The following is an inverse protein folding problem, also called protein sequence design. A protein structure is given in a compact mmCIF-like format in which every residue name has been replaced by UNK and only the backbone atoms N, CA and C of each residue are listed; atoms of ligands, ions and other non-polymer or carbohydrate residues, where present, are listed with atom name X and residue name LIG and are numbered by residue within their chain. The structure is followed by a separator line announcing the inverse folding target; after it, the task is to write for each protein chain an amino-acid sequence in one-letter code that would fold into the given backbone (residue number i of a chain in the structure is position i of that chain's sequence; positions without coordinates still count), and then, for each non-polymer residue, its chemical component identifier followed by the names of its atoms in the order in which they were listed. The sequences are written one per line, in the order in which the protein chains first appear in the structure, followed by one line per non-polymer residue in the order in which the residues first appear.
data_IF_460470638812
#
_entry.id   IF_460470638812
#
_cell.length_a   1.000
_cell.length_b   1.000
_cell.length_c   1.000
_cell.angle_alpha   90.00
_cell.angle_beta   90.00
_cell.angle_gamma   90.00
#
_symmetry.space_group_name_H-M   'P 1'
#
loop_
_entity.id
_entity.type
_entity.pdbx_description
1 polymer ?
#
# COMPACT_ATOMS: atom_id res chain seq x y z
N UNK A 1 0.98 21.86 -3.95
CA UNK A 1 0.29 23.45 -4.46
C UNK A 1 0.12 23.36 -5.80
N UNK A 2 -1.26 23.66 -6.41
CA UNK A 2 -2.02 24.28 -7.14
C UNK A 2 -0.89 25.38 -8.23
N UNK A 3 -1.16 24.92 -9.35
CA UNK A 3 -0.67 26.38 -10.20
C UNK A 3 -0.73 27.43 -9.89
N UNK A 4 -1.59 28.29 -9.15
CA UNK A 4 -1.60 29.88 -8.34
C UNK A 4 -0.76 29.67 -7.12
N UNK A 5 -0.14 28.96 -6.78
CA UNK A 5 0.54 28.51 -5.46
C UNK A 5 -0.03 28.40 -4.25
N UNK A 6 -1.41 28.08 -4.66
CA UNK A 6 -2.28 27.10 -3.10
C UNK A 6 -1.80 26.57 -2.98
N UNK A 7 -1.63 25.55 -1.61
CA UNK A 7 -1.72 24.62 -0.90
C UNK A 7 -3.13 23.77 -1.25
N UNK A 8 -2.68 22.54 -1.56
CA UNK A 8 -3.77 21.32 -1.96
C UNK A 8 -3.51 20.34 -0.52
N UNK A 9 -4.52 20.01 -0.61
CA UNK A 9 -4.68 18.75 0.56
C UNK A 9 -5.32 17.81 -0.05
N UNK A 10 -4.79 16.81 -0.09
CA UNK A 10 -5.57 15.42 -0.72
C UNK A 10 -5.65 14.45 0.54
N UNK A 11 -6.99 13.63 0.82
CA UNK A 11 -6.79 12.72 1.37
C UNK A 11 -6.91 11.64 0.93
N UNK A 12 -5.71 10.52 1.24
CA UNK A 12 -4.91 9.30 0.71
C UNK A 12 -6.30 8.12 1.23
N UNK A 13 -7.27 7.99 1.86
CA UNK A 13 -8.31 7.39 2.06
C UNK A 13 -9.00 7.26 0.48
N UNK A 14 -9.57 8.51 0.16
CA UNK A 14 -10.43 9.02 -1.12
C UNK A 14 -9.56 8.79 -2.36
N UNK A 15 -8.47 8.84 -2.16
CA UNK A 15 -7.33 8.55 -3.26
C UNK A 15 -6.23 7.04 -3.20
N UNK A 16 -6.81 6.03 -2.93
CA UNK A 16 -6.30 5.10 -1.96
C UNK A 16 -5.18 4.69 -2.83
N UNK A 17 -5.17 4.68 -3.92
CA UNK A 17 -3.68 4.10 -5.14
C UNK A 17 -2.91 5.61 -5.83
N UNK A 18 -2.44 6.08 -6.00
CA UNK A 18 -1.76 7.02 -6.57
C UNK A 18 -0.82 6.69 -7.45
N UNK A 19 -0.64 7.37 -8.93
CA UNK A 19 -0.15 7.00 -9.65
C UNK A 19 0.50 8.26 -9.60
N UNK A 20 2.20 8.13 -9.64
CA UNK A 20 3.12 9.65 -9.80
C UNK A 20 3.93 9.10 -11.09
N UNK A 21 4.17 10.31 -11.86
CA UNK A 21 4.51 10.07 -13.66
C UNK A 21 5.80 11.60 -13.23
N UNK A 22 6.33 11.48 -14.34
CA UNK A 22 7.15 13.02 -14.32
C UNK A 22 8.90 12.30 -14.60
N UNK A 23 9.80 12.89 -15.93
CA UNK A 23 10.85 12.64 -15.93
C UNK A 23 11.80 13.36 -14.68
N UNK A 24 13.38 13.01 -14.61
CA UNK A 24 14.09 13.17 -14.07
C UNK A 24 14.78 15.10 -13.74
N UNK A 25 14.35 15.58 -12.80
CA UNK A 25 14.67 17.00 -12.81
C UNK A 25 13.09 17.88 -12.66
N UNK A 26 11.67 17.04 -12.39
CA UNK A 26 10.86 17.38 -12.81
C UNK A 26 10.07 18.16 -11.70
N UNK A 27 10.63 17.56 -10.46
CA UNK A 27 10.37 17.48 -9.27
C UNK A 27 9.22 16.30 -8.59
N UNK A 28 9.15 15.78 -9.35
CA UNK A 28 8.78 13.97 -9.11
C UNK A 28 8.96 13.63 -7.36
N UNK A 29 10.45 13.34 -7.13
CA UNK A 29 10.89 13.14 -5.89
C UNK A 29 10.95 14.01 -4.80
N UNK A 30 10.77 15.37 -5.35
CA UNK A 30 10.25 16.32 -4.01
C UNK A 30 8.90 16.13 -3.61
N UNK A 31 8.06 15.81 -4.40
CA UNK A 31 6.58 15.32 -4.36
C UNK A 31 6.19 13.91 -3.53
N UNK A 32 6.81 13.26 -3.83
CA UNK A 32 6.85 11.70 -2.80
C UNK A 32 7.59 12.20 -2.18
N UNK A 33 8.73 12.98 -1.61
CA UNK A 33 9.32 13.57 -0.30
C UNK A 33 8.52 13.82 0.37
N UNK A 34 7.53 15.09 -0.10
CA UNK A 34 6.74 15.73 0.83
C UNK A 34 5.36 15.50 1.33
N UNK A 35 4.88 14.12 0.72
CA UNK A 35 3.81 13.14 0.21
C UNK A 35 4.06 12.68 2.09
N UNK A 36 5.23 11.52 2.43
CA UNK A 36 5.89 10.95 3.29
C UNK A 36 5.88 11.56 4.32
N UNK A 37 6.86 12.61 3.85
CA UNK A 37 7.14 13.70 5.03
C UNK A 37 5.33 13.86 5.86
N UNK A 38 4.38 14.46 5.00
CA UNK A 38 3.38 14.86 5.49
C UNK A 38 2.61 13.75 6.27
N UNK A 39 2.58 12.71 6.08
CA UNK A 39 2.07 11.02 6.72
C UNK A 39 3.05 11.46 8.20
N UNK A 40 4.22 10.77 7.77
CA UNK A 40 4.90 11.13 9.00
C UNK A 40 4.63 12.43 9.90
N UNK A 41 4.40 13.33 9.67
CA UNK A 41 4.35 14.42 10.78
C UNK A 41 2.74 14.46 11.38
N UNK A 42 1.82 14.00 10.38
CA UNK A 42 0.31 13.42 11.12
C UNK A 42 0.41 12.13 12.25
N UNK A 43 0.59 10.58 11.57
CA UNK A 43 0.69 9.46 12.32
C UNK A 43 2.05 9.09 12.77
N UNK A 44 1.48 8.65 13.94
CA UNK A 44 2.88 8.11 15.20
C UNK A 44 3.10 6.53 14.13
N UNK A 45 4.11 5.97 14.48
CA UNK A 45 3.89 4.70 14.11
C UNK A 45 3.52 3.57 14.37
N UNK A 46 2.43 3.78 15.23
CA UNK A 46 1.58 2.77 15.50
C UNK A 46 0.13 2.85 14.98
N UNK A 47 0.22 4.00 14.30
CA UNK A 47 -1.11 4.27 13.53
C UNK A 47 -0.57 4.00 11.96
N UNK A 48 0.70 4.15 11.58
CA UNK A 48 0.97 4.66 9.89
C UNK A 48 1.92 3.73 9.58
N UNK A 49 2.40 2.69 8.93
CA UNK A 49 3.83 1.96 8.64
C UNK A 49 3.95 2.18 7.46
N UNK A 50 5.06 2.23 6.94
CA UNK A 50 6.01 2.58 5.37
C UNK A 50 6.44 1.28 5.23
N UNK A 51 6.34 0.89 3.90
CA UNK A 51 7.30 0.16 3.13
C UNK A 51 7.56 0.53 1.56
N UNK A 52 8.78 1.08 2.00
CA UNK A 52 9.61 1.96 0.52
C UNK A 52 10.52 0.84 -0.38
N UNK A 53 9.83 1.14 -1.19
CA UNK A 53 10.51 0.35 -2.59
C UNK A 53 11.70 0.99 -2.90
N UNK A 54 12.88 1.58 -3.72
CA UNK A 54 13.71 2.40 -3.93
C UNK A 54 14.70 1.44 -4.67
N UNK A 55 14.59 0.78 -5.76
CA UNK A 55 16.25 0.14 -6.38
C UNK A 55 16.71 0.89 -7.11
N UNK A 56 17.19 2.48 -7.22
CA UNK A 56 18.23 2.95 -7.23
C UNK A 56 19.02 3.40 -6.23
N UNK A 57 18.49 3.69 -4.75
CA UNK A 57 19.02 3.76 -3.62
C UNK A 57 19.22 5.19 -3.75
N UNK A 58 18.64 6.12 -4.63
CA UNK A 58 18.85 7.61 -4.52
C UNK A 58 18.20 8.52 -3.55
N UNK A 59 16.43 8.22 -3.40
CA UNK A 59 15.51 9.08 -3.20
C UNK A 59 15.19 8.54 -1.80
N UNK A 60 14.65 7.44 -1.26
CA UNK A 60 14.39 6.99 0.39
C UNK A 60 15.48 6.29 1.15
N UNK A 61 16.49 6.16 0.56
CA UNK A 61 17.31 5.76 1.76
C UNK A 61 17.40 6.77 3.32
N UNK A 62 17.33 8.36 2.64
CA UNK A 62 17.12 9.21 4.12
C UNK A 62 16.42 8.76 5.00
N UNK A 63 15.18 7.85 4.71
CA UNK A 63 14.14 7.24 5.45
C UNK A 63 14.40 6.00 6.24
N UNK A 64 15.97 5.34 6.32
CA UNK A 64 16.50 4.43 6.53
C UNK A 64 15.97 4.60 8.35
N UNK A 65 16.11 3.06 8.79
CA UNK A 65 15.94 3.45 10.27
C UNK A 65 14.58 4.40 11.05
N UNK A 66 13.35 4.74 10.33
CA UNK A 66 12.39 5.16 11.22
C UNK A 66 11.87 4.57 11.70
N UNK A 67 10.78 4.40 13.16
CA UNK A 67 9.77 3.54 13.52
C UNK A 67 9.08 3.24 12.79
N UNK A 68 8.85 3.94 11.71
CA UNK A 68 7.28 3.44 10.63
C UNK A 68 7.49 2.70 9.55
N UNK A 69 8.94 2.14 9.71
CA UNK A 69 9.38 1.23 8.73
C UNK A 69 9.04 0.12 8.80
N UNK A 70 8.33 -1.02 8.44
CA UNK A 70 7.66 -2.37 8.59
C UNK A 70 9.01 -2.69 8.27
N UNK A 71 10.17 -2.73 7.51
CA UNK A 71 11.00 -3.57 6.65
C UNK A 71 12.10 -2.63 6.23
N UNK A 72 13.68 -2.67 6.71
CA UNK A 72 13.88 -1.56 5.83
C UNK A 72 14.47 -1.04 4.15
N UNK A 73 14.62 -0.18 3.74
CA UNK A 73 13.89 0.25 2.58
C UNK A 73 14.66 -0.78 1.39
N UNK A 74 13.75 -0.84 0.60
CA UNK A 74 13.97 -2.27 -0.57
C UNK A 74 14.29 -1.73 -1.58
N UNK A 75 15.77 -2.27 -1.72
CA UNK A 75 17.28 -1.48 -2.72
C UNK A 75 16.81 -2.55 -4.25
N UNK A 76 16.76 -3.82 -3.85
CA UNK A 76 16.35 -4.91 -4.67
C UNK A 76 15.22 -5.16 -5.52
N UNK A 77 15.16 -5.46 -6.65
CA UNK A 77 13.91 -5.43 -7.21
C UNK A 77 13.34 -6.99 -7.16
N UNK A 78 14.07 -7.72 -7.07
CA UNK A 78 13.51 -9.32 -6.53
C UNK A 78 12.70 -9.48 -5.10
N UNK A 79 13.90 -8.64 -4.52
CA UNK A 79 12.98 -8.24 -2.97
C UNK A 79 11.40 -7.57 -3.05
N UNK A 80 11.74 -6.51 -3.81
CA UNK A 80 10.32 -6.03 -3.87
C UNK A 80 9.44 -6.72 -4.38
N UNK A 81 9.54 -8.02 -4.97
CA UNK A 81 8.05 -8.75 -5.48
C UNK A 81 7.68 -9.41 -3.85
N UNK A 82 8.80 -9.84 -3.04
CA UNK A 82 8.63 -10.51 -1.86
C UNK A 82 7.90 -9.27 -0.97
N UNK A 83 8.47 -8.29 -0.99
CA UNK A 83 7.74 -7.03 -0.26
C UNK A 83 6.26 -7.00 -0.61
N UNK A 84 5.65 -7.13 -2.00
CA UNK A 84 4.32 -6.84 -2.53
C UNK A 84 3.77 -8.08 -2.23
N UNK A 85 4.12 -9.13 -2.48
CA UNK A 85 3.31 -10.56 -1.81
C UNK A 85 2.93 -10.38 -0.63
N UNK A 86 4.16 -10.10 0.33
CA UNK A 86 3.79 -9.95 1.58
C UNK A 86 2.40 -8.89 2.25
N UNK A 87 2.20 -7.87 1.48
CA UNK A 87 1.35 -6.53 1.57
C UNK A 87 0.17 -7.47 1.02
N UNK A 88 -0.14 -8.22 -0.04
CA UNK A 88 -1.05 -8.84 -0.54
C UNK A 88 -1.61 -9.83 0.71
N UNK A 89 -0.68 -10.35 1.07
CA UNK A 89 -0.91 -11.03 2.35
C UNK A 89 -1.39 -10.79 3.66
N UNK A 90 -1.31 -9.86 3.87
CA UNK A 90 -1.35 -9.11 4.99
C UNK A 90 -2.65 -8.39 4.84
N UNK A 91 -2.90 -7.83 3.63
CA UNK A 91 -4.22 -7.36 3.09
C UNK A 91 -5.39 -8.24 3.45
N UNK A 92 -4.64 -9.83 2.50
CA UNK A 92 -6.19 -10.97 2.98
C UNK A 92 -6.02 -11.39 4.46
N UNK A 93 -5.41 -10.87 5.49
CA UNK A 93 -5.84 -11.60 6.61
C UNK A 93 -6.23 -10.32 7.50
N UNK A 94 -6.01 -9.16 7.05
CA UNK A 94 -7.01 -8.56 7.21
C UNK A 94 -8.54 -8.71 6.90
N UNK A 95 -8.66 -8.76 5.66
CA UNK A 95 -9.80 -9.00 5.58
C UNK A 95 -10.43 -10.23 6.13
N UNK A 96 -10.03 -11.50 6.39
CA UNK A 96 -10.18 -12.42 7.30
C UNK A 96 -10.98 -11.59 8.72
N UNK A 97 -9.76 -10.99 9.10
CA UNK A 97 -10.06 -10.79 10.46
C UNK A 97 -11.17 -9.12 11.14
N UNK A 98 -11.17 -8.88 9.89
CA UNK A 98 -12.37 -7.57 9.51
C UNK A 98 -14.17 -8.26 9.39
N UNK A 99 -14.01 -9.86 8.67
CA UNK A 99 -15.08 -10.64 8.45
C UNK A 99 -15.19 -11.25 9.71
N UNK A 100 -14.14 -11.69 10.63
CA UNK A 100 -15.07 -12.69 11.17
C UNK A 100 -15.48 -11.88 12.23
N UNK A 101 -15.24 -10.58 12.03
CA UNK A 101 -15.52 -9.06 13.24
C UNK A 101 -16.98 -8.80 13.17
N UNK A 102 -17.00 -8.74 11.83
CA UNK A 102 -18.85 -8.55 11.09
C UNK A 102 -18.51 -6.56 10.99
N UNK A 103 -17.01 -6.73 10.65
CA UNK A 103 -16.73 -4.87 9.91
C UNK A 103 -16.60 -4.96 8.33
N UNK A 104 -16.37 -3.83 7.93
CA UNK A 104 -16.35 -3.69 6.46
C UNK A 104 -14.64 -2.86 6.19
N UNK A 105 -14.29 -2.58 6.88
CA UNK A 105 -13.09 -1.55 6.68
C UNK A 105 -12.64 -1.44 8.04
N UNK A 106 -11.29 -1.10 7.96
CA UNK A 106 -9.92 -0.80 8.91
C UNK A 106 -10.69 -0.30 9.99
N UNK A 107 -11.01 0.97 9.60
CA UNK A 107 -11.66 2.30 11.04
C UNK A 107 -12.43 1.72 11.37
N UNK A 108 -13.78 0.77 10.99
CA UNK A 108 -14.85 -0.02 11.75
C UNK A 108 -14.11 -1.06 12.43
N UNK A 109 -12.89 -1.95 12.16
CA UNK A 109 -12.17 -2.74 13.19
C UNK A 109 -11.55 -2.32 14.07
N UNK A 110 -10.89 -0.55 13.67
CA UNK A 110 -10.30 -0.28 15.16
C UNK A 110 -10.92 0.44 15.87
N UNK A 111 -12.27 0.69 15.96
CA UNK A 111 -13.33 0.96 16.63
C UNK A 111 -13.95 0.14 17.82
N UNK A 112 -13.96 -0.72 17.00
CA UNK A 112 -14.75 -2.28 17.42
C UNK A 112 -13.17 -2.61 18.52
N UNK A 113 -12.40 -2.50 18.42
CA UNK A 113 -11.15 -3.16 18.99
C UNK A 113 -11.09 -2.32 20.25
N UNK A 114 -11.41 -0.98 20.09
CA UNK A 114 -11.52 -0.10 20.99
C UNK A 114 -12.33 0.09 22.07
N UNK A 115 -13.60 -0.30 21.49
CA UNK A 115 -14.99 -0.46 22.26
C UNK A 115 -15.01 -1.95 23.31
N UNK A 116 -14.46 -3.25 22.47
CA UNK A 116 -14.13 -4.43 23.11
C UNK A 116 -12.89 -4.03 24.46
N UNK A 117 -11.93 -3.35 24.38
CA UNK A 117 -11.00 -2.95 25.29
C UNK A 117 -11.49 -2.44 26.71
N UNK A 118 -12.49 -1.20 26.34
CA UNK A 118 -13.13 -0.44 27.33
C UNK A 118 -14.13 -1.33 27.85
N UNK A 119 -14.54 -2.07 27.23
CA UNK A 119 -15.85 -2.99 28.36
C UNK A 119 -14.74 -4.84 28.67
N UNK A 120 -13.72 -4.41 28.32
CA UNK A 120 -13.24 -5.89 29.24
C UNK A 120 -13.05 -7.34 28.48
N UNK A 121 -13.95 -6.90 27.19
CA UNK A 121 -14.39 -8.37 26.68
C UNK A 121 -13.17 -8.85 25.45
N UNK A 122 -12.88 -9.96 25.11
CA UNK A 122 -12.15 -10.52 24.13
C UNK A 122 -13.30 -11.32 23.06
N UNK A 123 -12.69 -10.58 21.81
CA UNK A 123 -13.47 -11.09 20.85
C UNK A 123 -12.29 -12.40 19.95
N UNK A 124 -13.41 -13.61 19.11
CA UNK A 124 -12.68 -14.91 19.09
C UNK A 124 -13.13 -14.69 17.42
N UNK A 125 -12.61 -15.80 17.09
CA UNK A 125 -12.73 -16.20 15.46
C UNK A 125 -12.40 -17.34 15.37
N UNK A 126 -13.63 -18.29 14.66
CA UNK A 126 -13.13 -19.27 14.36
C UNK A 126 -12.12 -19.28 13.07
N UNK A 127 -11.24 -20.28 13.14
CA UNK A 127 -9.81 -20.73 12.50
C UNK A 127 -9.98 -22.46 12.19
N UNK A 128 -10.12 -23.17 11.06
CA UNK A 128 -9.66 -24.37 10.61
C UNK A 128 -8.44 -24.62 11.20
N UNK A 129 -8.12 -25.52 11.79
CA UNK A 129 -6.98 -26.04 12.73
C UNK A 129 -6.17 -27.42 11.90
N UNK A 130 -7.24 -27.57 11.11
CA UNK A 130 -7.15 -29.21 10.63
C UNK A 130 -8.28 -29.67 9.92
N UNK A 131 -7.94 -31.21 9.56
CA UNK A 131 -8.75 -31.97 9.12
C UNK A 131 -8.88 -33.19 9.32
N UNK A 132 -10.33 -33.53 10.13
CA UNK A 132 -10.46 -34.58 11.00
C UNK A 132 -9.67 -36.42 10.43
N UNK A 133 -8.82 -36.74 10.73
CA UNK A 133 -8.47 -37.86 10.23
C UNK A 133 -9.75 -38.83 9.54
N UNK A 134 -10.77 -39.17 10.52
CA UNK A 134 -11.87 -40.42 10.62
C UNK A 134 -12.86 -39.69 9.78
N UNK A 135 -13.28 -38.50 9.72
CA UNK A 135 -14.98 -37.77 9.59
C UNK A 135 -14.41 -37.19 8.23
N UNK A 136 -13.47 -36.62 8.12
CA UNK A 136 -12.63 -36.18 7.05
C UNK A 136 -13.47 -34.60 6.79
N UNK A 137 -13.96 -34.37 8.11
CA UNK A 137 -14.44 -32.81 8.46
C UNK A 137 -13.31 -31.56 9.04
N UNK A 138 -13.76 -30.53 8.51
CA UNK A 138 -13.02 -29.16 9.21
C UNK A 138 -13.14 -29.50 10.24
N UNK A 139 -11.58 -29.23 11.09
CA UNK A 139 -12.04 -29.22 12.88
C UNK A 139 -11.41 -27.67 12.53
N UNK A 140 -12.68 -27.15 13.59
CA UNK A 140 -12.65 -25.48 13.70
C UNK A 140 -12.42 -24.80 15.26
N UNK A 141 -11.79 -24.09 15.27
CA UNK A 141 -11.25 -23.86 16.70
C UNK A 141 -11.55 -22.39 16.62
N UNK A 142 -12.17 -21.87 17.99
CA UNK A 142 -12.13 -20.78 18.13
C UNK A 142 -10.78 -20.47 18.67
N UNK A 143 -10.24 -18.81 17.99
CA UNK A 143 -8.75 -18.49 18.59
C UNK A 143 -9.33 -17.13 18.87
N UNK A 144 -8.42 -16.45 19.83
CA UNK A 144 -8.56 -15.49 20.48
C UNK A 144 -8.41 -14.41 19.27
N UNK A 145 -8.70 -13.15 19.02
CA UNK A 145 -8.46 -12.13 18.04
C UNK A 145 -7.55 -11.28 19.25
N UNK A 146 -6.24 -10.77 19.11
CA UNK A 146 -5.67 -9.58 19.63
C UNK A 146 -5.98 -8.81 19.45
N UNK A 147 -6.44 -7.52 20.60
CA UNK A 147 -7.01 -6.45 20.19
C UNK A 147 -6.26 -5.04 20.48
N UNK A 148 -5.78 -4.94 19.26
CA UNK A 148 -4.98 -4.13 18.76
C UNK A 148 -5.15 -3.50 17.39
N UNK A 149 -5.13 -2.23 17.98
CA UNK A 149 -5.17 -1.43 16.46
C UNK A 149 -4.20 -2.11 15.50
N UNK A 150 -4.71 -1.91 14.06
CA UNK A 150 -3.85 -2.27 13.00
C UNK A 150 -4.09 -0.78 12.12
N UNK A 151 -2.24 -0.35 12.08
CA UNK A 151 -1.81 0.36 11.23
C UNK A 151 -2.22 0.70 10.04
N UNK A 152 -2.83 1.69 9.45
CA UNK A 152 -1.97 2.23 7.96
C UNK A 152 -0.88 1.53 7.16
N UNK A 153 -0.89 0.92 6.28
CA UNK A 153 0.25 1.01 5.23
C UNK A 153 0.06 1.52 4.27
N UNK A 154 1.52 2.30 4.15
CA UNK A 154 1.84 3.05 2.87
C UNK A 154 2.94 2.55 2.24
N UNK A 155 2.61 2.07 1.25
CA UNK A 155 3.86 0.86 0.30
C UNK A 155 4.13 2.35 -1.04
N UNK A 156 5.10 2.57 -0.71
CA UNK A 156 5.99 3.48 -2.02
C UNK A 156 6.87 3.14 -3.01
N UNK A 157 6.72 3.17 -4.16
CA UNK A 157 7.40 2.83 -5.04
C UNK A 157 7.80 3.58 -6.18
N UNK A 158 9.06 3.78 -5.75
CA UNK A 158 9.26 5.61 -6.36
C UNK A 158 10.13 4.81 -8.10
N UNK A 159 10.86 3.75 -8.57
CA UNK A 159 10.69 3.75 -10.02
C UNK A 159 9.93 1.91 -10.25
N UNK A 160 8.78 2.32 -10.79
CA UNK A 160 8.15 0.65 -11.28
C UNK A 160 8.74 0.52 -12.27
N UNK A 161 8.98 1.23 -13.00
CA UNK A 161 9.65 0.35 -14.56
C UNK A 161 10.84 -0.20 -14.10
N UNK A 162 11.83 -0.63 -13.51
CA UNK A 162 13.07 -1.22 -12.34
C UNK A 162 12.02 -2.20 -12.09
N UNK A 163 11.37 -2.46 -11.42
CA UNK A 163 10.37 -3.54 -11.04
C UNK A 163 9.23 -4.01 -12.48
N UNK A 164 9.13 -3.61 -13.37
CA UNK A 164 8.50 -4.38 -14.31
C UNK A 164 9.38 -4.73 -15.56
N UNK A 165 10.55 -4.31 -15.23
CA UNK A 165 11.66 -5.07 -16.52
C UNK A 165 12.22 -6.43 -15.50
N UNK A 166 12.23 -6.49 -14.54
CA UNK A 166 12.88 -8.37 -13.51
C UNK A 166 11.33 -8.90 -13.69
N UNK A 167 10.34 -8.28 -13.08
CA UNK A 167 9.12 -9.16 -12.74
C UNK A 167 8.33 -8.59 -13.37
N UNK A 168 8.18 -8.01 -14.80
CA UNK A 168 6.67 -7.16 -15.07
C UNK A 168 5.42 -7.87 -15.01
N UNK A 169 5.32 -9.34 -15.09
CA UNK A 169 3.65 -9.98 -15.20
C UNK A 169 3.57 -10.10 -13.51
N UNK A 170 4.58 -10.81 -12.92
CA UNK A 170 4.05 -10.63 -11.46
C UNK A 170 3.58 -9.14 -11.21
N UNK A 171 4.34 -8.85 -10.79
CA UNK A 171 4.26 -6.76 -10.51
C UNK A 171 3.04 -6.52 -10.95
N UNK A 172 2.32 -6.57 -12.09
CA UNK A 172 1.13 -6.25 -12.85
C UNK A 172 -0.18 -6.68 -12.15
N UNK A 173 0.11 -8.19 -11.54
CA UNK A 173 -0.90 -8.68 -10.72
C UNK A 173 -0.98 -8.32 -9.29
N UNK A 174 -0.19 -8.24 -8.99
CA UNK A 174 -0.15 -7.71 -7.51
C UNK A 174 0.05 -6.64 -7.03
N UNK A 175 0.56 -5.66 -7.55
CA UNK A 175 -0.45 -4.18 -7.71
C UNK A 175 -1.87 -4.27 -8.18
N UNK A 176 -2.44 -4.72 -9.22
CA UNK A 176 -3.15 -4.95 -9.58
C UNK A 176 -4.31 -5.31 -8.50
N UNK A 177 -4.39 -6.97 -7.95
CA UNK A 177 -4.58 -7.17 -6.78
C UNK A 177 -4.96 -6.24 -5.42
N UNK A 178 -3.49 -5.75 -5.28
CA UNK A 178 -3.66 -4.53 -4.10
C UNK A 178 -4.62 -2.99 -4.72
N UNK A 179 -4.46 -2.76 -5.94
CA UNK A 179 -5.37 -1.51 -6.07
C UNK A 179 -6.95 -1.97 -6.33
N UNK A 180 -7.25 -3.10 -6.28
CA UNK A 180 -8.71 -3.11 -6.24
C UNK A 180 -9.17 -3.48 -4.74
N UNK A 181 -8.34 -4.13 -4.20
CA UNK A 181 -8.71 -4.44 -2.69
C UNK A 181 -8.29 -4.01 -1.16
N UNK A 182 -7.28 -3.57 -1.65
CA UNK A 182 -6.20 -2.76 -0.61
C UNK A 182 -7.32 -1.92 0.74
N UNK A 183 -7.70 -0.91 -0.23
CA UNK A 183 -8.53 0.21 0.14
C UNK A 183 -9.39 0.35 1.64
N UNK A 184 -9.96 -0.83 1.73
CA UNK A 184 -11.09 -1.18 2.77
C UNK A 184 -9.58 -1.70 4.34
N UNK A 185 -8.73 -2.47 3.52
CA UNK A 185 -7.52 -3.04 4.95
C UNK A 185 -7.31 -1.86 5.27
N UNK A 186 -6.80 -0.87 4.99
CA UNK A 186 -6.41 0.13 5.02
C UNK A 186 -4.39 0.56 4.82
N UNK A 187 -4.50 -0.09 3.76
CA UNK A 187 -3.17 -0.07 2.63
C UNK A 187 -3.37 0.61 1.15
N UNK A 188 -2.38 1.43 1.69
CA UNK A 188 -2.25 2.83 0.22
C UNK A 188 -1.31 2.27 -0.95
N UNK A 189 -1.33 2.67 -2.01
CA UNK A 189 0.16 2.59 -2.84
C UNK A 189 0.38 4.08 -3.10
N UNK A 190 1.55 4.07 -3.15
CA UNK A 190 1.96 5.23 -3.96
C UNK A 190 3.36 5.20 -4.77
N UNK A 191 2.80 4.94 -5.82
CA UNK A 191 3.41 4.33 -7.42
C UNK A 191 3.98 5.27 -8.18
N UNK A 192 5.27 5.35 -7.94
CA UNK A 192 5.81 6.25 -9.27
C UNK A 192 7.14 6.06 -10.35
N UNK A 193 7.01 6.39 -11.20
CA UNK A 193 8.12 6.40 -12.62
C UNK A 193 8.68 7.29 -13.08
N UNK A 194 9.52 7.19 -14.15
CA UNK A 194 10.24 8.17 -14.52
C UNK A 194 10.52 7.63 -16.06
N UNK A 195 10.08 6.68 -16.32
CA UNK A 195 9.49 6.03 -17.52
C UNK A 195 7.81 5.85 -18.10
N UNK A 196 7.03 7.27 -18.19
CA UNK A 196 5.48 7.01 -18.57
C UNK A 196 5.30 6.19 -19.78
N UNK A 197 6.15 5.14 -19.83
CA UNK A 197 5.68 4.55 -21.37
C UNK A 197 4.99 3.56 -21.04
N UNK A 198 3.94 2.52 -22.12
CA UNK A 198 2.32 1.74 -22.21
C UNK A 198 3.14 0.57 -21.76
N UNK A 199 4.41 0.27 -21.67
CA UNK A 199 5.02 -1.19 -21.17
C UNK A 199 5.24 -1.53 -19.28
N UNK A 200 5.01 0.23 -19.02
CA UNK A 200 5.34 0.81 -16.97
C UNK A 200 3.93 0.34 -16.63
N UNK A 201 3.05 1.49 -17.61
CA UNK A 201 1.74 2.00 -16.87
C UNK A 201 0.76 1.31 -18.23
N UNK A 202 0.77 0.23 -18.07
CA UNK A 202 -0.51 -0.52 -18.85
C UNK A 202 -1.56 -0.31 -18.48
N UNK A 203 -2.29 -0.67 -19.53
CA UNK A 203 -4.05 -0.83 -19.40
C UNK A 203 -4.72 -1.01 -17.95
N UNK A 204 -4.18 -2.54 -17.32
CA UNK A 204 -4.26 -2.98 -16.32
C UNK A 204 -4.30 -1.59 -15.25
N UNK A 205 -2.63 -0.99 -14.99
CA UNK A 205 -2.48 -0.18 -14.19
C UNK A 205 -3.37 0.89 -14.39
N UNK A 206 -3.54 1.53 -15.54
CA UNK A 206 -4.22 2.39 -15.72
C UNK A 206 -5.73 2.37 -15.24
N UNK A 207 -6.42 1.17 -15.43
CA UNK A 207 -7.34 0.86 -14.92
C UNK A 207 -8.24 0.91 -13.08
N UNK A 208 -6.91 0.73 -12.75
CA UNK A 208 -6.52 0.73 -11.13
C UNK A 208 -6.20 1.59 -10.11
N UNK A 209 -5.46 2.40 -10.96
CA UNK A 209 -4.88 4.22 -10.65
C UNK A 209 -5.84 5.24 -11.31
N UNK A 210 -6.98 5.71 -10.22
CA UNK A 210 -7.97 6.13 -11.28
C UNK A 210 -7.24 7.77 -10.57
N UNK A 211 -6.49 7.99 -9.45
CA UNK A 211 -5.67 9.38 -9.38
C UNK A 211 -4.38 9.32 -9.51
N UNK A 212 -4.13 10.44 -10.74
CA UNK A 212 -2.70 10.77 -11.18
C UNK A 212 -2.43 11.63 -11.35
N UNK A 213 -1.22 12.00 -10.48
CA UNK A 213 0.13 12.88 -10.55
C UNK A 213 1.06 12.73 -12.19
N UNK A 214 0.62 14.10 -12.37
CA UNK A 214 2.18 14.14 -14.06
C UNK A 214 2.41 15.62 -13.90
N UNK A 215 4.04 14.71 -13.26
CA UNK A 215 5.28 16.47 -13.76
C UNK A 215 5.43 16.43 -14.90
N UNK A 216 6.27 17.22 -15.46
CA UNK A 216 6.90 17.41 -16.43
C UNK A 216 7.44 16.38 -17.00
N UNK A 217 6.59 16.00 -18.29
CA UNK A 217 7.40 14.55 -19.12
C UNK A 217 7.83 15.37 -20.72
N UNK A 218 8.64 14.26 -20.94
CA UNK A 218 9.54 15.10 -22.31
C UNK A 218 8.72 14.97 -23.40
N UNK A 219 7.93 14.05 -23.91
CA UNK A 219 6.99 14.07 -25.35
C UNK A 219 5.20 14.18 -24.72
N UNK A 220 4.53 14.18 -25.98
CA UNK A 220 3.07 14.01 -26.08
C UNK A 220 3.07 12.92 -25.68
N UNK A 221 3.51 11.96 -26.37
CA UNK A 221 3.06 10.64 -25.77
C UNK A 221 3.48 9.65 -24.58
N UNK A 222 3.94 10.30 -23.76
CA UNK A 222 4.12 9.84 -22.31
C UNK A 222 3.09 10.67 -21.71
N UNK A 223 3.02 11.77 -21.94
CA UNK A 223 1.51 12.64 -21.32
C UNK A 223 0.50 12.21 -21.68
N UNK A 224 -0.02 11.42 -22.80
CA UNK A 224 -1.05 10.71 -23.21
C UNK A 224 -1.12 9.32 -22.52
N UNK A 225 0.18 8.84 -22.55
CA UNK A 225 -0.35 7.75 -21.26
C UNK A 225 -0.34 7.38 -20.34
N UNK A 226 0.10 8.77 -19.47
CA UNK A 226 -0.44 9.08 -17.90
C UNK A 226 -1.69 9.89 -17.52
N UNK A 227 -2.29 10.26 -18.62
CA UNK A 227 -3.43 11.09 -18.65
C UNK A 227 -4.14 10.50 -19.55
#
# INVERSE_FOLDING_TARGET
KNISGESTFADLEKMPHLLIAGTTGSGKSVGINSMILSLLFKFKPSECKFILIDPKMLELSVYEDIPHLLTPVVTNPNKAVFALKWVVNEMENRYKLMSSTGVKNINSFNNKIVETLSKGKKLFREAQTGIDNETRLPIIEKKEIPLEKLPLIVVVIDEMADLMMVAGKEVENLVQRLAQMARASGIHLLTATQRPSVDVITGTIKANFPSRISYRVASRFDSRTII
#
